data_IF_025176119723
#
_entry.id   IF_025176119723
#
_cell.length_a   1.000
_cell.length_b   1.000
_cell.length_c   1.000
_cell.angle_alpha   90.00
_cell.angle_beta   90.00
_cell.angle_gamma   90.00
#
_symmetry.space_group_name_H-M   'P 1'
#
loop_
_entity.id
_entity.type
_entity.pdbx_description
1 polymer ?
#
# COMPACT_ATOMS: atom_id res chain seq x y z
N UNK A 1 -15.66 -18.98 -12.79
CA UNK A 1 -14.20 -18.96 -12.10
C UNK A 1 -15.00 -19.01 -10.06
N UNK A 2 -13.99 -20.01 -10.15
CA UNK A 2 -14.10 -20.74 -8.65
C UNK A 2 -14.02 -19.41 -7.80
N UNK A 3 -14.80 -19.15 -6.75
CA UNK A 3 -14.45 -18.31 -5.65
C UNK A 3 -13.62 -19.29 -4.64
N UNK A 4 -12.60 -19.42 -4.10
CA UNK A 4 -11.81 -19.91 -3.29
C UNK A 4 -12.28 -18.94 -2.16
N UNK A 5 -13.07 -19.64 -1.30
CA UNK A 5 -13.36 -19.56 -0.24
C UNK A 5 -12.27 -19.24 0.99
N UNK A 6 -12.42 -18.08 1.58
CA UNK A 6 -11.43 -17.59 2.03
C UNK A 6 -11.87 -18.20 3.78
N UNK A 7 -11.56 -19.16 4.73
CA UNK A 7 -11.54 -19.99 5.70
C UNK A 7 -11.38 -19.24 6.50
N UNK A 8 -11.57 -18.21 7.33
CA UNK A 8 -11.16 -17.43 8.01
C UNK A 8 -10.39 -17.37 9.72
N UNK A 9 -9.31 -18.06 9.94
CA UNK A 9 -8.04 -17.59 10.66
C UNK A 9 -6.66 -17.55 10.37
N UNK A 10 -6.33 -16.43 10.79
CA UNK A 10 -4.72 -16.15 11.23
C UNK A 10 -4.04 -16.14 10.18
N UNK A 11 -4.43 -16.45 8.76
CA UNK A 11 -3.37 -16.51 7.84
C UNK A 11 -2.95 -15.84 7.18
N UNK A 12 -1.73 -15.77 6.09
CA UNK A 12 -1.57 -14.87 5.37
C UNK A 12 -2.22 -15.20 4.14
N UNK A 13 -2.93 -14.04 3.67
CA UNK A 13 -3.52 -14.15 2.13
C UNK A 13 -2.69 -14.11 0.83
N UNK A 14 -2.41 -14.75 0.39
CA UNK A 14 -1.56 -14.71 -0.88
C UNK A 14 -2.09 -14.58 -2.23
N UNK A 15 -2.55 -13.47 -2.84
CA UNK A 15 -3.14 -13.57 -4.40
C UNK A 15 -1.98 -13.02 -5.27
N UNK A 16 -0.41 -13.09 -4.82
CA UNK A 16 0.64 -12.35 -5.95
C UNK A 16 0.88 -13.29 -7.04
N UNK A 17 1.01 -12.78 -8.57
CA UNK A 17 1.29 -13.58 -9.09
C UNK A 17 0.24 -14.07 -10.63
N UNK A 18 -0.96 -13.89 -10.38
CA UNK A 18 -2.37 -14.19 -10.23
C UNK A 18 -2.95 -13.16 -11.34
N UNK A 19 -2.21 -12.48 -12.52
CA UNK A 19 -2.77 -11.92 -13.13
C UNK A 19 -3.76 -10.98 -12.98
N UNK A 20 -3.87 -10.79 -11.82
CA UNK A 20 -5.12 -10.35 -11.46
C UNK A 20 -5.86 -8.65 -12.20
N UNK A 21 -6.85 -8.49 -12.10
CA UNK A 21 -7.09 -6.88 -12.96
C UNK A 21 -8.05 -6.41 -11.55
N UNK A 22 -9.07 -7.24 -10.83
CA UNK A 22 -9.18 -6.68 -9.70
C UNK A 22 -9.01 -7.68 -8.53
N UNK A 23 -9.62 -7.28 -7.00
CA UNK A 23 -9.41 -7.72 -5.83
C UNK A 23 -10.96 -7.92 -5.50
N UNK A 24 -11.85 -9.41 -5.39
CA UNK A 24 -12.82 -9.64 -5.17
C UNK A 24 -13.05 -10.81 -3.90
N UNK A 25 -14.12 -10.49 -3.45
CA UNK A 25 -14.08 -11.56 -2.26
C UNK A 25 -13.61 -11.83 -1.03
N UNK A 26 -12.72 -10.77 -1.00
CA UNK A 26 -11.72 -10.76 0.28
C UNK A 26 -12.29 -10.56 1.61
N UNK A 27 -11.88 -10.92 2.45
CA UNK A 27 -12.35 -10.42 4.31
C UNK A 27 -12.74 -9.43 4.13
N UNK A 28 -13.19 -8.92 5.12
CA UNK A 28 -13.32 -7.32 6.21
C UNK A 28 -12.04 -7.39 6.80
N UNK A 29 -11.38 -8.27 7.40
CA UNK A 29 -10.04 -7.89 8.09
C UNK A 29 -9.20 -9.27 7.74
N UNK A 30 -8.04 -8.92 7.98
CA UNK A 30 -7.08 -10.12 8.03
C UNK A 30 -5.96 -9.99 9.18
N UNK A 31 -5.66 -10.69 9.94
CA UNK A 31 -4.83 -10.75 10.99
C UNK A 31 -3.03 -11.09 10.42
N UNK A 32 -2.87 -11.90 9.84
CA UNK A 32 -1.66 -11.84 8.67
C UNK A 32 -1.47 -10.51 7.65
N UNK A 33 -0.73 -10.81 6.63
CA UNK A 33 0.02 -10.36 5.54
C UNK A 33 -1.33 -10.53 4.38
N UNK A 34 -1.38 -9.24 3.78
CA UNK A 34 -2.16 -9.46 2.78
C UNK A 34 -0.92 -9.24 1.28
N UNK A 35 -0.47 -10.01 0.37
CA UNK A 35 0.36 -10.02 -0.72
C UNK A 35 -0.93 -10.00 -2.28
N UNK A 36 -0.70 -9.02 -2.49
CA UNK A 36 -1.36 -8.87 -4.01
C UNK A 36 -0.54 -7.94 -4.93
N UNK A 37 1.09 -8.30 -4.91
CA UNK A 37 1.95 -7.87 -5.52
C UNK A 37 1.88 -8.51 -6.86
N UNK A 38 2.49 -7.76 -8.17
CA UNK A 38 3.20 -8.51 -8.85
C UNK A 38 1.66 -9.17 -10.01
N UNK A 39 0.82 -8.21 -10.11
CA UNK A 39 -0.73 -8.46 -10.85
C UNK A 39 -0.77 -7.18 -12.05
N UNK A 40 -1.85 -6.88 -11.90
CA UNK A 40 -2.49 -6.11 -13.24
C UNK A 40 -3.47 -5.17 -12.52
N UNK A 41 -3.45 -5.01 -11.29
CA UNK A 41 -4.92 -4.02 -10.80
C UNK A 41 -4.37 -2.43 -10.91
N UNK A 42 -5.53 -1.81 -11.08
CA UNK A 42 -5.56 -0.62 -10.98
C UNK A 42 -5.84 0.69 -9.96
N UNK A 43 -6.51 -0.41 -9.10
CA UNK A 43 -6.66 0.30 -7.67
C UNK A 43 -6.89 -0.75 -6.80
N UNK A 44 -7.25 -0.55 -5.89
CA UNK A 44 -7.29 -1.66 -4.46
C UNK A 44 -9.00 -1.59 -4.01
N UNK A 45 -9.96 -1.35 -4.49
CA UNK A 45 -11.18 -1.91 -4.36
C UNK A 45 -11.29 -3.28 -4.12
N UNK A 46 -11.97 -3.70 -3.03
CA UNK A 46 -12.39 -5.14 -2.63
C UNK A 46 -11.16 -5.57 -1.71
N UNK A 47 -10.31 -5.13 -1.42
CA UNK A 47 -9.17 -5.47 -0.50
C UNK A 47 -10.20 -5.40 1.10
N UNK A 48 -9.51 -6.10 2.01
CA UNK A 48 -9.76 -5.92 3.38
C UNK A 48 -9.35 -4.48 4.06
N UNK A 49 -9.95 -4.05 4.95
CA UNK A 49 -10.33 -2.88 5.10
C UNK A 49 -9.07 -2.74 6.48
N UNK A 50 -8.84 -3.40 7.13
CA UNK A 50 -7.77 -3.21 8.24
C UNK A 50 -6.99 -4.60 7.94
N UNK A 51 -5.58 -4.37 8.12
CA UNK A 51 -4.28 -5.63 8.07
C UNK A 51 -3.75 -5.47 9.32
N UNK A 52 -3.35 -6.50 10.27
CA UNK A 52 -2.55 -6.14 11.07
C UNK A 52 -1.09 -6.64 10.97
N UNK A 53 -0.71 -7.31 9.62
CA UNK A 53 0.53 -7.85 9.12
C UNK A 53 0.86 -6.81 7.80
N UNK A 54 1.44 -7.25 7.12
CA UNK A 54 1.96 -6.02 6.08
C UNK A 54 1.08 -6.24 4.83
N UNK A 55 1.04 -5.10 4.25
CA UNK A 55 0.27 -5.16 2.91
C UNK A 55 1.18 -4.32 1.84
N UNK A 56 1.17 -5.49 0.70
CA UNK A 56 1.72 -5.49 0.03
C UNK A 56 1.39 -5.87 -1.73
N UNK A 57 1.76 -4.59 -2.35
CA UNK A 57 0.43 -3.87 -3.68
C UNK A 57 1.49 -3.76 -4.81
N UNK A 58 3.05 -3.95 -4.30
CA UNK A 58 4.19 -3.55 -5.47
C UNK A 58 3.97 -4.10 -7.10
N UNK A 59 4.87 -3.51 -7.67
CA UNK A 59 4.43 -3.95 -9.09
C UNK A 59 3.06 -4.10 -9.54
N UNK A 60 2.02 -3.22 -10.21
CA UNK A 60 0.97 -3.58 -10.55
C UNK A 60 1.26 -2.23 -11.65
N UNK A 61 -0.63 -1.85 -11.78
CA UNK A 61 -0.77 -1.09 -12.71
C UNK A 61 -1.74 0.18 -11.91
N UNK A 62 -1.33 0.06 -10.84
CA UNK A 62 -1.88 1.31 -9.58
C UNK A 62 -1.84 2.90 -10.18
N UNK A 63 -3.12 3.79 -10.51
CA UNK A 63 -2.86 5.11 -10.90
C UNK A 63 -3.55 5.42 -9.81
N UNK A 64 -4.29 4.90 -8.58
CA UNK A 64 -4.19 5.77 -6.85
C UNK A 64 -4.48 4.45 -5.91
N UNK A 65 -4.19 4.66 -5.07
CA UNK A 65 -4.60 3.60 -3.94
C UNK A 65 -5.80 4.14 -3.43
N UNK A 66 -6.75 3.83 -3.67
CA UNK A 66 -8.40 4.29 -3.75
C UNK A 66 -8.80 2.46 -3.36
N UNK A 67 -9.46 2.15 -2.75
CA UNK A 67 -9.83 0.94 -1.97
C UNK A 67 -8.36 0.53 -0.66
N UNK A 68 -7.47 1.17 -0.70
CA UNK A 68 -6.06 0.36 0.16
C UNK A 68 -6.59 0.16 2.02
N UNK A 69 -6.42 -0.33 2.61
CA UNK A 69 -7.13 -0.24 3.90
C UNK A 69 -6.89 1.15 4.73
N UNK A 70 -7.68 0.98 5.26
CA UNK A 70 -7.39 2.09 6.48
C UNK A 70 -6.42 1.99 7.42
N UNK A 71 -5.97 1.04 7.57
CA UNK A 71 -4.82 0.95 8.69
C UNK A 71 -4.06 -0.09 8.35
N UNK A 72 -2.56 -0.12 8.42
CA UNK A 72 -1.78 -1.37 8.07
C UNK A 72 -0.98 -1.58 9.67
N UNK A 73 -0.82 -2.60 10.14
CA UNK A 73 0.30 -2.78 11.48
C UNK A 73 1.26 -2.85 11.35
N UNK A 74 2.22 -3.31 10.09
CA UNK A 74 3.38 -3.41 9.53
C UNK A 74 3.57 -2.64 8.46
N UNK A 75 4.04 -3.32 7.68
CA UNK A 75 4.53 -2.51 6.41
C UNK A 75 3.56 -2.12 4.97
N UNK A 76 3.32 -1.14 4.30
CA UNK A 76 2.63 -1.15 3.60
C UNK A 76 3.51 -0.48 2.06
N UNK A 77 3.63 -1.59 1.09
CA UNK A 77 4.88 -1.59 -0.28
C UNK A 77 3.64 -1.44 -1.65
N UNK A 78 4.00 -0.08 -2.00
CA UNK A 78 3.15 0.17 -3.55
C UNK A 78 4.05 0.47 -4.39
N UNK A 79 5.41 -0.56 -4.39
CA UNK A 79 6.62 0.46 -4.78
C UNK A 79 5.60 -0.01 -6.67
N UNK A 80 6.81 0.72 -7.82
CA UNK A 80 6.83 0.45 -8.82
C UNK A 80 5.08 -0.14 -9.56
N UNK A 81 4.49 1.01 -9.58
CA UNK A 81 3.01 1.47 -10.16
C UNK A 81 3.01 2.96 -10.78
N UNK A 82 2.21 3.90 -11.00
CA UNK A 82 1.83 4.64 -12.28
C UNK A 82 0.96 5.66 -11.28
N UNK A 83 1.65 5.59 -10.06
CA UNK A 83 0.68 6.64 -8.56
C UNK A 83 1.18 8.02 -8.82
N UNK A 84 0.35 9.12 -9.12
CA UNK A 84 0.70 10.92 -9.47
C UNK A 84 0.82 11.28 -7.85
N UNK A 85 -0.17 10.63 -7.02
CA UNK A 85 -0.69 10.81 -5.62
C UNK A 85 -1.15 10.17 -4.62
N UNK A 86 -0.63 9.83 -3.39
CA UNK A 86 -0.66 9.34 -2.49
C UNK A 86 -2.35 8.87 -2.07
N UNK A 87 -3.39 9.80 -2.84
CA UNK A 87 -4.90 9.55 -2.83
C UNK A 87 -5.18 8.14 -2.35
N UNK A 88 -5.98 8.24 -1.41
CA UNK A 88 -5.93 6.73 -0.94
C UNK A 88 -5.37 5.72 0.29
N UNK A 89 -4.29 6.40 0.12
CA UNK A 89 -3.43 5.58 1.04
C UNK A 89 -3.49 5.33 2.21
N UNK A 90 -3.40 4.28 2.99
CA UNK A 90 -3.84 3.84 4.47
C UNK A 90 -2.96 5.45 5.62
N UNK A 91 -4.10 5.67 6.63
CA UNK A 91 -4.07 6.62 7.07
C UNK A 91 -2.91 6.50 8.08
N UNK A 92 -2.89 5.40 8.55
CA UNK A 92 -1.90 4.41 9.70
C UNK A 92 -1.17 3.84 9.23
N UNK A 93 0.35 3.58 9.14
CA UNK A 93 1.45 2.27 9.02
C UNK A 93 1.76 2.53 10.40
N UNK A 94 1.74 1.21 10.64
CA UNK A 94 2.25 0.84 11.99
C UNK A 94 4.15 0.80 11.67
N UNK A 95 4.85 -0.09 10.64
CA UNK A 95 6.00 -0.17 10.33
C UNK A 95 6.56 1.03 8.70
N UNK A 96 7.39 0.21 8.04
CA UNK A 96 7.69 0.94 6.63
C UNK A 96 6.70 1.49 5.57
N UNK A 97 6.87 2.78 5.18
CA UNK A 97 5.68 2.87 3.88
C UNK A 97 6.52 2.95 2.75
N UNK A 98 6.77 1.98 1.38
CA UNK A 98 7.37 2.16 0.21
C UNK A 98 6.37 2.66 -0.77
N UNK A 99 6.86 3.88 -1.26
CA UNK A 99 6.02 4.44 -2.49
C UNK A 99 7.28 4.83 -3.20
N UNK A 100 8.01 4.01 -3.67
CA UNK A 100 9.10 4.32 -4.62
C UNK A 100 9.13 4.29 -5.68
N UNK A 101 9.55 4.41 -6.95
CA UNK A 101 9.37 3.96 -8.13
C UNK A 101 7.65 4.13 -8.88
N UNK A 102 7.27 5.35 -8.85
CA UNK A 102 6.12 6.02 -9.11
C UNK A 102 6.30 7.07 -10.00
N UNK A 103 5.05 7.65 -10.44
CA UNK A 103 4.97 9.07 -10.79
C UNK A 103 4.69 10.12 -9.81
N UNK A 104 4.99 9.93 -8.48
CA UNK A 104 4.48 11.46 -7.85
C UNK A 104 5.50 12.64 -8.15
N UNK A 105 4.32 13.34 -8.26
CA UNK A 105 4.37 14.94 -8.41
C UNK A 105 3.97 15.77 -6.95
N UNK A 106 3.15 15.21 -6.76
CA UNK A 106 2.68 15.45 -4.70
C UNK A 106 2.99 14.45 -3.63
N UNK A 107 2.92 14.80 -2.49
CA UNK A 107 2.44 14.10 -1.48
C UNK A 107 1.23 14.15 -0.84
N UNK A 108 0.25 14.39 -1.71
CA UNK A 108 -1.53 14.93 -1.58
C UNK A 108 -1.76 13.45 -1.00
N UNK A 109 -2.52 13.10 0.19
CA UNK A 109 -3.01 12.29 0.47
C UNK A 109 -2.35 10.86 0.98
N UNK A 110 -0.62 11.40 1.30
CA UNK A 110 0.24 10.48 2.21
C UNK A 110 -0.63 9.86 3.56
N UNK A 111 -0.10 8.80 4.62
CA UNK A 111 -0.24 9.15 5.34
C UNK A 111 0.03 9.60 6.37
N UNK A 112 -1.24 10.23 7.45
CA UNK A 112 -0.60 10.65 8.66
C UNK A 112 0.43 10.24 9.67
N UNK A 113 0.61 8.91 9.74
CA UNK A 113 2.08 8.58 10.90
C UNK A 113 2.24 7.11 9.92
N UNK A 114 3.50 7.22 9.93
CA UNK A 114 4.47 6.27 9.64
C UNK A 114 5.33 5.74 10.84
N UNK A 115 4.93 4.53 11.24
CA UNK A 115 5.84 4.13 12.67
C UNK A 115 7.23 3.47 12.14
N UNK A 116 7.41 3.25 11.06
CA UNK A 116 9.00 3.14 10.38
C UNK A 116 9.44 4.27 9.59
N UNK A 117 10.24 3.72 8.23
CA UNK A 117 10.70 4.43 7.54
C UNK A 117 10.18 4.73 5.96
N UNK A 118 9.92 6.55 5.79
CA UNK A 118 8.88 6.58 4.41
C UNK A 118 10.51 6.51 3.18
N UNK A 119 9.79 5.40 2.64
CA UNK A 119 10.36 5.13 1.36
C UNK A 119 10.14 5.81 -0.28
N UNK A 120 10.71 6.84 -0.72
CA UNK A 120 9.89 7.60 -1.81
C UNK A 120 10.93 7.63 -2.83
N UNK A 121 12.33 7.60 -2.60
CA UNK A 121 12.87 7.54 -4.18
C UNK A 121 12.76 7.17 -5.53
N UNK A 122 12.94 7.63 -6.58
CA UNK A 122 12.54 7.47 -8.36
C UNK A 122 11.23 7.87 -8.79
N UNK A 123 10.55 8.73 -7.95
CA UNK A 123 9.57 9.29 -8.29
C UNK A 123 9.35 10.69 -9.64
N UNK A 124 8.75 11.22 -10.01
CA UNK A 124 8.73 11.66 -11.34
C UNK A 124 9.42 13.48 -10.65
N UNK A 125 9.42 13.32 -9.11
CA UNK A 125 10.87 14.43 -8.52
C UNK A 125 11.28 13.88 -7.28
N UNK A 126 12.35 14.21 -7.14
CA UNK A 126 12.77 14.15 -5.46
C UNK A 126 11.77 15.17 -4.41
N UNK A 127 11.53 14.39 -3.52
CA UNK A 127 10.49 15.11 -2.11
C UNK A 127 11.65 14.92 -1.42
N UNK A 128 11.93 16.56 -1.15
CA UNK A 128 12.64 17.06 0.36
C UNK A 128 12.19 16.41 1.89
N UNK A 129 13.16 15.62 2.55
CA UNK A 129 12.73 15.58 4.25
C UNK A 129 11.84 16.41 4.84
N UNK A 130 12.28 17.79 4.33
CA UNK A 130 11.17 18.72 5.25
C UNK A 130 9.55 18.58 4.50
N UNK A 131 9.69 18.04 3.39
CA UNK A 131 7.90 17.99 2.34
C UNK A 131 7.67 16.91 3.39
N UNK A 132 8.04 16.05 3.78
CA UNK A 132 7.29 15.02 3.78
C UNK A 132 7.07 14.85 5.79
N UNK A 133 8.29 15.31 6.15
CA UNK A 133 7.41 15.98 7.49
C UNK A 133 6.55 16.70 8.01
N UNK A 134 6.54 17.64 6.74
CA UNK A 134 5.08 18.70 6.91
C UNK A 134 3.93 17.86 6.99
N UNK A 135 3.93 16.80 5.88
CA UNK A 135 2.54 16.02 5.84
C UNK A 135 2.38 14.63 6.52
N UNK A 136 3.60 14.02 6.90
CA UNK A 136 3.43 12.94 7.69
C UNK A 136 4.52 12.73 8.84
N UNK A 137 3.61 12.55 9.92
CA UNK A 137 4.70 11.51 10.94
C UNK A 137 4.98 10.82 10.81
N UNK A 138 6.29 10.64 10.82
CA UNK A 138 7.47 9.64 10.38
C UNK A 138 8.27 9.28 11.74
N UNK A 139 8.27 8.33 11.97
CA UNK A 139 9.18 8.09 13.18
C UNK A 139 10.71 7.66 13.01
N UNK A 140 10.45 6.86 12.12
CA UNK A 140 12.18 6.38 11.00
C UNK A 140 12.53 7.13 10.36
N UNK A 141 13.39 6.87 9.38
CA UNK A 141 14.05 7.41 8.10
C UNK A 141 13.47 8.01 6.95
N UNK A 142 14.06 8.86 6.72
CA UNK A 142 13.09 9.61 4.99
C UNK A 142 13.76 9.49 3.93
N UNK A 143 14.01 8.16 3.14
CA UNK A 143 15.13 8.10 2.09
C UNK A 143 14.28 8.63 0.51
N UNK A 144 15.08 9.43 0.24
CA UNK A 144 14.08 10.31 -1.07
C UNK A 144 15.29 10.33 -2.38
#
# INVERSE_FOLDING_TARGET
MRQEMFNGSLETIDLSHKNLKALNGCPESVEGDFLCNSNSLINLKGNPRNIKGNFYCHRNRLTSLEGAPEKVGRVFHCDHNQLTSLEGSPRIIGGDFYCSKNELISLNGSPKEVGGNFICWGNYRNFSENEIRAICKVKGKIIT
#
